data_IF_077681640867
#
_entry.id   IF_077681640867
#
_cell.length_a   1.000
_cell.length_b   1.000
_cell.length_c   1.000
_cell.angle_alpha   90.00
_cell.angle_beta   90.00
_cell.angle_gamma   90.00
#
_symmetry.space_group_name_H-M   'P 1'
#
loop_
_entity.id
_entity.type
_entity.pdbx_description
1 polymer ?
#
# COMPACT_ATOMS: atom_id res chain seq x y z
N UNK A 1 6.84 13.99 -33.42
CA UNK A 1 6.28 13.09 -32.59
C UNK A 1 7.49 12.83 -31.75
N UNK A 2 7.86 12.21 -30.13
CA UNK A 2 8.35 11.98 -29.88
C UNK A 2 8.25 10.03 -29.77
N UNK A 3 9.75 9.68 -30.30
CA UNK A 3 9.97 8.03 -30.15
C UNK A 3 9.16 7.36 -28.92
N UNK A 4 8.39 6.67 -29.10
CA UNK A 4 7.68 5.33 -28.17
C UNK A 4 8.81 4.51 -27.97
N UNK A 5 8.81 5.12 -26.59
CA UNK A 5 9.92 3.85 -25.35
C UNK A 5 9.27 2.38 -25.05
N UNK A 6 10.33 1.83 -25.09
CA UNK A 6 9.54 0.38 -24.58
C UNK A 6 9.13 0.47 -23.42
N UNK A 7 7.90 -0.85 -22.99
CA UNK A 7 6.73 -0.75 -21.93
C UNK A 7 7.70 -0.72 -20.56
N UNK A 8 7.14 -0.36 -19.47
CA UNK A 8 8.11 0.51 -18.36
C UNK A 8 7.29 -0.81 -17.69
N UNK A 9 7.06 -1.63 -17.22
CA UNK A 9 6.52 -2.91 -16.53
C UNK A 9 7.42 -4.08 -16.92
N UNK A 10 7.36 -4.52 -18.31
CA UNK A 10 7.81 -5.82 -18.90
C UNK A 10 9.69 -5.26 -19.85
N UNK A 11 9.57 -4.24 -19.86
CA UNK A 11 10.93 -3.94 -21.08
C UNK A 11 10.59 -4.55 -22.85
N UNK A 12 9.13 -4.88 -22.84
CA UNK A 12 8.92 -5.24 -24.10
C UNK A 12 8.07 -4.50 -25.23
N UNK A 13 8.38 -4.45 -26.30
CA UNK A 13 7.46 -3.44 -27.12
C UNK A 13 6.61 -2.68 -26.77
N UNK A 14 6.22 -1.45 -27.44
CA UNK A 14 4.95 -0.86 -27.23
C UNK A 14 4.38 -0.39 -28.83
N UNK A 15 3.33 -0.52 -28.63
CA UNK A 15 2.68 0.68 -30.34
C UNK A 15 2.04 1.36 -29.77
N UNK A 16 1.66 2.28 -30.88
CA UNK A 16 0.46 3.19 -30.72
C UNK A 16 -0.34 2.87 -31.70
N UNK A 17 -1.78 3.25 -30.87
CA UNK A 17 -3.40 3.00 -31.51
C UNK A 17 -4.11 4.42 -31.40
N UNK A 18 -4.38 5.28 -32.63
CA UNK A 18 -5.49 6.01 -32.88
C UNK A 18 -6.77 6.06 -32.38
N UNK A 19 -6.93 5.04 -32.46
CA UNK A 19 -8.31 4.62 -33.53
C UNK A 19 -8.76 3.37 -32.18
N UNK A 20 -8.43 3.58 -30.92
CA UNK A 20 -8.75 2.00 -30.19
C UNK A 20 -9.82 2.42 -29.81
N UNK A 21 -11.12 1.51 -29.91
CA UNK A 21 -12.42 1.46 -29.58
C UNK A 21 -12.93 1.14 -28.06
N UNK A 22 -13.60 2.39 -27.81
CA UNK A 22 -13.76 2.13 -26.35
C UNK A 22 -15.43 2.53 -25.82
N UNK A 23 -15.74 1.87 -25.04
CA UNK A 23 -17.32 2.35 -24.74
C UNK A 23 -17.23 3.16 -23.78
N UNK A 24 -17.86 4.54 -24.15
CA UNK A 24 -18.22 5.50 -23.51
C UNK A 24 -19.01 5.03 -22.02
N UNK A 25 -18.29 5.38 -20.92
CA UNK A 25 -19.60 5.48 -19.85
C UNK A 25 -20.54 6.43 -19.62
N UNK A 26 -20.61 7.12 -20.03
CA UNK A 26 -21.62 8.39 -19.75
C UNK A 26 -23.00 7.96 -20.91
N UNK A 27 -21.90 8.24 -22.20
CA UNK A 27 -23.33 7.78 -23.48
C UNK A 27 -23.68 6.54 -23.56
N UNK A 28 -22.88 4.98 -23.38
CA UNK A 28 -23.26 3.95 -23.61
C UNK A 28 -22.50 3.38 -25.25
N UNK A 29 -22.17 4.77 -25.81
CA UNK A 29 -21.94 4.22 -27.39
C UNK A 29 -20.46 3.78 -27.13
N UNK A 30 -20.01 2.89 -28.66
CA UNK A 30 -18.64 2.50 -28.70
C UNK A 30 -18.42 4.02 -29.93
N UNK A 31 -17.18 4.13 -29.12
CA UNK A 31 -16.31 5.42 -29.41
C UNK A 31 -14.96 5.39 -29.52
N UNK A 32 -13.77 6.30 -29.73
CA UNK A 32 -12.92 5.92 -29.87
C UNK A 32 -11.66 6.70 -29.35
N UNK A 33 -10.45 6.10 -29.16
CA UNK A 33 -9.26 6.96 -28.58
C UNK A 33 -7.66 6.63 -28.91
N UNK A 34 -7.09 7.13 -28.40
CA UNK A 34 -5.37 7.38 -28.35
C UNK A 34 -5.47 6.45 -27.10
N UNK A 35 -4.59 5.64 -27.61
CA UNK A 35 -3.79 4.31 -27.03
C UNK A 35 -2.64 4.36 -27.23
N UNK A 36 -1.77 3.78 -25.76
CA UNK A 36 -0.34 3.24 -26.30
C UNK A 36 -0.73 1.83 -24.92
N UNK A 37 0.07 0.69 -25.97
CA UNK A 37 0.27 -0.60 -25.15
C UNK A 37 1.37 -1.36 -25.21
N UNK A 38 1.75 -2.10 -24.25
CA UNK A 38 2.63 -2.85 -24.37
C UNK A 38 1.99 -4.31 -25.50
N UNK A 39 2.86 -4.91 -26.38
CA UNK A 39 2.52 -6.07 -27.27
C UNK A 39 2.97 -7.43 -26.02
N UNK A 40 3.83 -7.61 -25.15
CA UNK A 40 4.64 -8.49 -24.18
C UNK A 40 3.76 -8.89 -22.75
N UNK A 41 3.08 -7.46 -22.68
CA UNK A 41 2.38 -7.76 -21.31
C UNK A 41 0.90 -6.97 -21.34
N UNK A 42 0.14 -7.12 -20.21
CA UNK A 42 -1.54 -6.37 -20.10
C UNK A 42 -1.07 -4.70 -19.79
N UNK A 43 -0.37 -3.86 -19.91
CA UNK A 43 -0.07 -2.56 -19.89
C UNK A 43 -0.50 -1.87 -21.24
N UNK A 44 -1.93 -1.46 -20.40
CA UNK A 44 -2.25 -0.05 -21.55
C UNK A 44 -2.09 1.14 -20.47
N UNK A 45 -2.27 2.02 -21.65
CA UNK A 45 -3.15 3.50 -21.52
C UNK A 45 -3.84 3.59 -22.28
N UNK A 46 -4.71 4.29 -22.50
CA UNK A 46 -6.03 4.78 -23.53
C UNK A 46 -6.76 6.55 -22.80
N UNK A 47 -6.51 7.67 -24.13
CA UNK A 47 -6.76 8.86 -23.73
C UNK A 47 -8.15 8.85 -24.45
N UNK A 48 -9.48 9.33 -24.18
CA UNK A 48 -10.63 8.77 -24.48
C UNK A 48 -11.22 10.41 -25.31
N UNK A 49 -11.37 10.12 -26.51
CA UNK A 49 -11.80 11.77 -27.16
C UNK A 49 -13.21 12.10 -26.68
N UNK A 50 -13.94 11.70 -26.19
CA UNK A 50 -14.94 12.05 -25.53
C UNK A 50 -14.92 12.97 -24.38
N UNK A 51 -13.38 12.64 -23.59
CA UNK A 51 -13.05 13.27 -22.25
C UNK A 51 -12.26 15.15 -22.85
N UNK A 52 -11.63 15.07 -23.81
CA UNK A 52 -10.52 15.71 -24.26
C UNK A 52 -11.61 16.24 -25.79
N UNK A 53 -11.84 16.67 -26.25
CA UNK A 53 -13.07 16.96 -26.97
C UNK A 53 -12.30 18.52 -27.91
N UNK A 54 -11.40 18.94 -27.35
CA UNK A 54 -10.55 20.13 -27.53
C UNK A 54 -9.21 19.75 -28.37
N UNK A 55 -8.79 18.74 -28.09
CA UNK A 55 -7.33 17.34 -29.00
C UNK A 55 -8.18 17.58 -30.12
N UNK A 56 -6.77 17.40 -30.91
CA UNK A 56 -6.91 16.43 -31.86
C UNK A 56 -6.22 14.95 -31.96
N UNK A 57 -6.42 14.08 -32.63
CA UNK A 57 -5.82 12.83 -32.40
C UNK A 57 -4.49 12.88 -32.13
N UNK A 58 -3.39 13.93 -33.23
CA UNK A 58 -2.34 13.87 -32.99
C UNK A 58 -1.59 14.63 -31.72
N UNK A 59 -2.14 15.33 -30.58
CA UNK A 59 -2.37 16.02 -29.80
C UNK A 59 -2.56 14.98 -28.20
N UNK A 60 -3.74 14.39 -28.50
CA UNK A 60 -3.89 12.91 -27.85
C UNK A 60 -3.12 12.14 -27.34
N UNK A 61 -2.23 11.80 -28.89
CA UNK A 61 -1.50 10.80 -29.08
C UNK A 61 -0.04 11.36 -28.22
N UNK A 62 0.36 12.86 -28.90
CA UNK A 62 1.82 13.08 -27.87
C UNK A 62 1.33 13.25 -26.57
N UNK A 63 0.12 13.45 -25.60
CA UNK A 63 0.26 13.21 -24.75
C UNK A 63 0.63 11.30 -23.89
N UNK A 64 -0.21 10.61 -24.38
CA UNK A 64 0.07 9.45 -24.14
C UNK A 64 1.70 9.16 -24.37
N UNK A 65 1.88 9.02 -25.02
CA UNK A 65 3.57 9.11 -25.60
C UNK A 65 4.37 9.44 -24.66
N UNK A 66 4.11 11.28 -24.32
CA UNK A 66 4.80 11.39 -23.21
C UNK A 66 4.58 11.00 -21.43
N UNK A 67 3.73 10.70 -21.17
CA UNK A 67 2.79 10.10 -19.97
C UNK A 67 3.20 8.23 -20.24
N UNK A 68 3.33 7.73 -21.24
CA UNK A 68 4.28 6.47 -20.99
C UNK A 68 5.79 6.60 -21.01
N UNK A 69 6.51 7.22 -21.60
CA UNK A 69 7.95 7.42 -21.56
C UNK A 69 8.01 8.16 -20.29
N UNK A 70 7.47 9.19 -20.03
CA UNK A 70 7.68 9.47 -18.31
C UNK A 70 7.51 8.05 -17.04
N UNK A 71 6.75 7.07 -17.41
CA UNK A 71 6.88 6.14 -17.01
C UNK A 71 8.19 4.89 -16.86
N UNK A 72 8.44 5.36 -18.52
CA UNK A 72 9.65 4.16 -18.22
C UNK A 72 10.62 4.54 -17.64
N UNK A 73 11.77 3.60 -16.90
CA UNK A 73 12.46 4.34 -16.22
C UNK A 73 13.77 4.69 -17.49
N UNK A 74 14.49 5.55 -16.97
CA UNK A 74 15.36 6.19 -17.84
C UNK A 74 16.12 5.29 -18.57
N UNK A 75 16.61 5.12 -19.09
CA UNK A 75 17.46 4.09 -19.87
C UNK A 75 18.50 4.33 -19.26
N UNK A 76 19.20 3.43 -18.32
CA UNK A 76 20.01 3.38 -17.26
C UNK A 76 21.02 3.56 -18.88
N UNK A 77 21.72 4.69 -18.56
CA UNK A 77 22.71 4.88 -19.95
C UNK A 77 24.12 4.11 -19.55
N UNK A 78 24.05 2.92 -20.16
CA UNK A 78 25.33 1.96 -19.77
C UNK A 78 26.38 3.13 -20.44
N UNK A 79 27.11 3.60 -19.49
CA UNK A 79 28.10 4.10 -19.86
C UNK A 79 28.90 2.95 -19.82
N UNK A 80 29.42 2.65 -20.71
CA UNK A 80 30.52 1.38 -20.99
C UNK A 80 31.69 1.44 -20.21
N UNK A 81 31.52 0.47 -18.97
CA UNK A 81 32.48 0.19 -17.93
C UNK A 81 32.70 0.71 -16.62
N UNK A 82 31.40 1.00 -16.25
CA UNK A 82 30.67 1.48 -14.82
C UNK A 82 29.96 0.68 -14.40
N UNK A 83 30.03 -0.38 -13.91
CA UNK A 83 29.07 -1.11 -13.27
C UNK A 83 28.96 -0.26 -11.81
N UNK A 84 27.68 0.45 -11.70
CA UNK A 84 27.56 1.63 -10.21
C UNK A 84 26.25 -0.03 -9.75
N UNK A 85 26.93 -0.78 -9.20
CA UNK A 85 25.69 -2.00 -8.39
C UNK A 85 25.53 -0.71 -7.03
N UNK A 86 24.29 -0.63 -7.18
CA UNK A 86 23.83 0.91 -6.48
C UNK A 86 22.87 -0.04 -5.32
N UNK A 87 24.09 -0.81 -4.55
CA UNK A 87 23.84 -1.54 -2.87
C UNK A 87 23.44 -0.87 -1.98
N UNK A 88 22.28 -0.60 -2.10
CA UNK A 88 21.52 -0.17 -0.56
C UNK A 88 21.71 -0.75 0.16
N UNK A 89 22.66 -0.67 1.43
CA UNK A 89 22.30 -1.34 2.27
C UNK A 89 22.06 -1.02 3.74
N UNK A 90 21.13 -1.28 4.33
CA UNK A 90 20.73 -0.92 5.43
C UNK A 90 21.40 -1.91 6.90
N UNK A 91 22.09 -1.32 7.45
CA UNK A 91 23.25 -2.64 8.62
C UNK A 91 22.33 -3.43 9.19
N UNK A 92 22.98 -3.89 9.87
CA UNK A 92 23.18 -5.54 10.56
C UNK A 92 21.95 -5.22 11.63
N UNK A 93 21.67 -4.00 12.61
CA UNK A 93 20.83 -3.49 13.49
C UNK A 93 19.61 -2.50 13.08
N UNK A 94 19.62 -2.59 12.05
CA UNK A 94 19.18 -0.95 11.38
C UNK A 94 20.03 0.21 12.02
N UNK A 95 20.04 1.32 11.18
CA UNK A 95 20.87 2.40 11.12
C UNK A 95 21.61 2.75 12.22
N UNK A 96 20.83 3.16 13.90
CA UNK A 96 21.68 3.59 15.05
C UNK A 96 22.69 2.43 15.55
N UNK A 97 23.15 0.76 15.33
CA UNK A 97 23.88 0.38 16.88
C UNK A 97 24.88 -0.69 15.52
N UNK A 98 25.14 -0.12 14.27
CA UNK A 98 26.70 -0.69 13.49
C UNK A 98 27.29 0.33 13.54
N UNK A 99 28.35 -0.64 13.85
CA UNK A 99 29.99 -0.41 13.59
C UNK A 99 30.01 0.74 12.26
N UNK A 100 31.07 1.41 12.44
CA UNK A 100 31.14 2.69 10.95
C UNK A 100 32.15 1.69 10.17
N UNK A 101 31.42 0.56 9.16
CA UNK A 101 31.98 -0.27 8.26
C UNK A 101 31.38 -0.26 7.03
N UNK A 102 31.43 -1.29 6.27
CA UNK A 102 30.63 -1.66 5.31
C UNK A 102 29.75 -2.20 5.94
N UNK A 103 28.16 -1.49 5.25
CA UNK A 103 26.60 -2.13 5.89
C UNK A 103 26.79 -3.31 5.18
N UNK A 104 26.16 -4.34 5.16
CA UNK A 104 26.05 -5.66 4.79
C UNK A 104 23.98 -5.83 5.01
N UNK A 105 23.36 -5.67 4.11
CA UNK A 105 22.13 -6.16 3.98
C UNK A 105 21.90 -7.65 3.88
N UNK A 106 21.47 -8.28 5.34
CA UNK A 106 21.18 -9.48 5.29
C UNK A 106 19.66 -10.14 4.78
N UNK A 107 19.65 -11.04 3.89
CA UNK A 107 17.94 -11.79 4.16
C UNK A 107 17.69 -12.19 5.05
N UNK A 108 16.25 -12.53 5.12
CA UNK A 108 16.43 -12.70 6.48
C UNK A 108 17.06 -14.30 6.95
N UNK A 109 17.10 -15.25 5.66
CA UNK A 109 17.88 -16.44 5.93
C UNK A 109 19.52 -16.20 6.42
N UNK A 110 20.15 -14.90 6.15
CA UNK A 110 21.01 -14.65 5.57
C UNK A 110 21.35 -13.52 7.26
N UNK A 111 20.68 -13.21 7.74
CA UNK A 111 20.96 -12.60 9.16
C UNK A 111 21.42 -13.45 10.06
N UNK A 112 22.98 -12.66 10.77
CA UNK A 112 24.03 -13.51 11.22
C UNK A 112 23.18 -13.68 12.59
N UNK A 113 23.18 -14.85 13.20
CA UNK A 113 22.92 -15.17 14.10
C UNK A 113 20.74 -15.65 14.27
N UNK A 114 20.10 -15.03 13.07
CA UNK A 114 18.98 -15.45 12.59
C UNK A 114 18.89 -16.95 12.29
N UNK A 115 19.62 -17.83 12.01
CA UNK A 115 20.17 -19.30 12.08
C UNK A 115 18.88 -20.03 12.44
N UNK A 116 18.41 -19.78 14.30
CA UNK A 116 17.37 -20.17 14.87
C UNK A 116 15.95 -19.77 14.41
N UNK A 117 15.78 -18.69 14.41
CA UNK A 117 14.73 -18.35 13.93
C UNK A 117 14.20 -18.85 12.81
N UNK A 118 14.87 -18.48 11.75
CA UNK A 118 14.70 -19.10 10.48
C UNK A 118 14.79 -20.95 10.43
N UNK A 119 15.57 -21.64 11.02
CA UNK A 119 14.65 -22.74 11.24
C UNK A 119 14.06 -23.19 11.85
N UNK A 120 13.55 -22.46 12.65
CA UNK A 120 11.98 -22.55 13.36
C UNK A 120 10.72 -22.28 11.86
N UNK A 121 11.21 -20.85 11.64
CA UNK A 121 9.88 -20.57 10.08
C UNK A 121 9.81 -22.09 9.20
N UNK A 122 11.13 -22.77 9.01
CA UNK A 122 10.76 -23.77 8.32
C UNK A 122 10.12 -25.01 8.93
N UNK A 123 10.57 -25.43 10.42
CA UNK A 123 10.14 -26.46 11.05
C UNK A 123 8.21 -25.85 10.92
N UNK A 124 7.72 -24.83 11.08
CA UNK A 124 6.25 -24.43 11.16
C UNK A 124 5.67 -24.33 9.73
N UNK A 125 6.53 -24.13 9.04
CA UNK A 125 6.16 -24.53 7.24
C UNK A 125 6.12 -25.73 7.08
N UNK A 126 6.85 -26.68 7.08
CA UNK A 126 7.13 -27.77 7.35
C UNK A 126 5.64 -28.97 7.75
N UNK A 127 5.26 -27.83 9.12
CA UNK A 127 4.09 -28.23 9.60
C UNK A 127 3.04 -27.98 9.01
N UNK A 128 2.26 -26.74 8.31
CA UNK A 128 1.55 -26.34 7.22
C UNK A 128 1.20 -27.40 6.17
N UNK A 129 2.39 -28.17 5.79
CA UNK A 129 2.07 -28.87 4.13
C UNK A 129 2.01 -30.37 4.61
N UNK A 130 1.96 -30.92 6.28
CA UNK A 130 1.67 -32.34 6.57
C UNK A 130 0.63 -32.57 7.78
N UNK A 131 -0.08 -31.13 8.02
CA UNK A 131 -1.01 -31.18 9.00
C UNK A 131 -2.35 -31.94 8.43
N UNK A 132 -2.27 -33.29 9.25
CA UNK A 132 -3.70 -33.73 9.25
C UNK A 132 -3.39 -34.44 10.60
N UNK A 133 -3.97 -34.43 11.90
CA UNK A 133 -4.06 -34.69 13.47
C UNK A 133 -4.20 -33.94 14.33
N UNK A 134 -4.32 -34.59 15.89
CA UNK A 134 -4.56 -33.82 17.01
C UNK A 134 -4.04 -32.64 17.45
N UNK A 135 -3.96 -32.23 18.53
CA UNK A 135 -2.73 -30.68 19.09
C UNK A 135 -1.49 -31.65 19.28
N UNK A 136 -1.61 -33.24 20.05
CA UNK A 136 -0.27 -33.72 19.97
C UNK A 136 0.18 -34.14 19.21
N UNK A 137 -0.04 -34.70 18.06
CA UNK A 137 0.47 -34.65 16.81
C UNK A 137 1.11 -33.60 16.21
N UNK A 138 0.79 -32.36 15.96
CA UNK A 138 1.09 -31.31 15.77
C UNK A 138 2.28 -31.07 16.69
N UNK A 139 2.50 -30.95 18.06
CA UNK A 139 3.79 -30.83 19.15
C UNK A 139 4.45 -31.68 18.18
N UNK A 140 4.00 -33.02 18.72
CA UNK A 140 5.61 -34.05 17.75
C UNK A 140 5.69 -33.87 16.65
N UNK A 141 4.89 -33.58 15.90
CA UNK A 141 5.95 -33.44 14.31
C UNK A 141 6.54 -31.73 14.34
N UNK A 142 5.79 -30.80 15.01
CA UNK A 142 6.81 -29.93 15.38
C UNK A 142 8.28 -29.61 15.61
N UNK A 143 8.51 -31.04 16.92
CA UNK A 143 9.39 -31.51 17.49
C UNK A 143 10.41 -31.78 17.00
N UNK A 144 9.91 -32.83 15.75
CA UNK A 144 11.01 -33.84 14.96
C UNK A 144 11.65 -33.16 13.64
N UNK A 145 10.85 -31.64 13.32
CA UNK A 145 11.25 -31.35 12.22
C UNK A 145 12.05 -29.82 13.21
N UNK A 146 11.70 -29.65 14.30
CA UNK A 146 13.13 -28.67 14.67
C UNK A 146 14.23 -29.55 15.03
N UNK A 147 14.12 -30.67 15.63
CA UNK A 147 15.38 -31.37 15.74
C UNK A 147 16.01 -32.12 14.56
N UNK A 148 15.31 -32.05 13.44
CA UNK A 148 16.38 -32.35 11.79
C UNK A 148 16.93 -31.30 11.48
N UNK A 149 16.14 -30.21 12.04
CA UNK A 149 17.19 -28.99 11.87
C UNK A 149 18.61 -28.45 13.04
N UNK A 150 18.48 -29.05 13.95
CA UNK A 150 19.58 -29.28 14.41
C UNK A 150 19.24 -28.40 16.25
N UNK A 151 17.55 -28.10 16.18
CA UNK A 151 17.22 -27.37 17.48
C UNK A 151 16.25 -28.46 18.00
N UNK A 152 17.27 -28.95 19.52
CA UNK A 152 16.90 -29.84 20.08
C UNK A 152 17.65 -30.08 21.88
N UNK A 153 16.72 -30.45 22.88
CA UNK A 153 17.38 -30.68 24.15
C UNK A 153 18.38 -31.50 24.17
N UNK A 154 19.61 -30.68 24.51
CA UNK A 154 21.04 -31.78 24.76
C UNK A 154 21.10 -31.42 26.34
N UNK A 155 21.32 -32.47 26.70
CA UNK A 155 22.16 -32.88 28.11
C UNK A 155 23.29 -32.00 28.43
N UNK A 156 22.84 -30.94 29.23
CA UNK A 156 24.30 -30.02 29.41
C UNK A 156 24.73 -30.70 30.79
N UNK A 157 26.23 -31.40 30.47
CA UNK A 157 26.60 -31.62 31.83
C UNK A 157 27.25 -30.17 32.12
N UNK A 158 26.99 -30.07 34.02
CA UNK A 158 27.26 -29.37 35.16
C UNK A 158 28.60 -28.75 35.28
N UNK A 159 28.75 -27.88 34.62
CA UNK A 159 30.44 -27.47 34.75
C UNK A 159 30.81 -26.69 35.44
N UNK A 160 31.57 -27.73 36.22
CA UNK A 160 32.23 -27.11 37.53
C UNK A 160 33.22 -25.57 36.84
N UNK A 161 32.63 -24.07 37.50
CA UNK A 161 33.25 -22.98 37.39
C UNK A 161 34.40 -23.06 38.45
N UNK A 162 35.86 -23.66 38.26
CA UNK A 162 36.97 -23.21 38.56
C UNK A 162 37.43 -21.84 38.26
N UNK A 163 37.36 -20.96 39.23
CA UNK A 163 37.71 -19.46 38.83
C UNK A 163 39.34 -19.50 38.97
N UNK A 164 40.04 -19.28 37.54
CA UNK A 164 41.25 -18.80 37.36
C UNK A 164 41.20 -17.16 38.03
N UNK A 165 42.99 -16.88 38.84
CA UNK A 165 42.95 -15.92 39.75
C UNK A 165 43.84 -14.71 39.00
N UNK A 166 42.97 -13.44 38.82
CA UNK A 166 43.75 -12.29 38.05
C UNK A 166 44.84 -12.09 38.14
N UNK A 167 46.09 -11.85 37.13
CA UNK A 167 47.26 -11.08 37.48
C UNK A 167 47.23 -9.74 38.41
N UNK A 168 48.34 -9.82 39.19
CA UNK A 168 48.19 -8.62 40.09
C UNK A 168 49.28 -7.89 39.90
N UNK A 169 48.63 -6.65 39.23
CA UNK A 169 49.68 -5.48 38.55
C UNK A 169 50.11 -4.51 39.36
N UNK A 170 51.18 -4.84 40.37
CA UNK A 170 51.72 -3.60 41.09
C UNK A 170 52.27 -2.54 40.52
N UNK A 171 51.53 -1.91 40.22
CA UNK A 171 51.43 -0.26 39.81
C UNK A 171 51.13 0.69 41.16
N UNK A 172 51.84 0.97 42.24
CA UNK A 172 51.64 2.38 43.06
C UNK A 172 51.89 3.18 42.21
N UNK A 173 51.24 4.08 41.77
CA UNK A 173 51.47 5.16 41.02
C UNK A 173 50.71 6.59 42.29
N UNK A 174 51.88 7.38 42.76
CA UNK A 174 51.21 8.53 43.66
C UNK A 174 50.18 9.33 42.80
N UNK A 175 49.20 9.41 43.34
CA UNK A 175 47.92 9.88 42.41
C UNK A 175 48.62 11.77 43.14
N UNK A 176 48.23 12.47 42.24
CA UNK A 176 48.63 14.17 42.35
C UNK A 176 47.88 14.40 42.58
N UNK A 177 47.39 15.91 43.49
CA UNK A 177 46.47 17.18 43.50
C UNK A 177 46.25 17.41 42.15
N UNK A 178 46.44 17.70 41.29
CA UNK A 178 45.97 17.92 39.45
C UNK A 178 45.41 16.83 39.33
N UNK A 179 45.66 15.55 39.24
CA UNK A 179 44.85 14.32 38.47
C UNK A 179 43.72 13.97 39.19
N UNK A 180 43.68 14.78 40.74
CA UNK A 180 42.30 14.87 40.92
C UNK A 180 41.27 15.72 40.78
N UNK A 181 42.05 17.03 40.94
CA UNK A 181 41.32 17.86 39.72
C UNK A 181 40.81 18.22 38.43
N UNK A 182 41.72 17.49 37.87
CA UNK A 182 41.49 17.41 36.57
C UNK A 182 40.10 15.72 36.48
N UNK A 183 40.22 15.17 37.07
CA UNK A 183 39.34 13.89 37.23
C UNK A 183 37.75 14.59 37.76
N UNK A 184 37.68 15.92 38.78
CA UNK A 184 36.85 16.23 38.86
C UNK A 184 36.00 17.32 37.84
N UNK A 185 36.90 17.88 37.08
CA UNK A 185 36.11 18.46 35.70
C UNK A 185 35.59 17.61 34.73
N UNK A 186 36.04 16.46 34.37
CA UNK A 186 35.65 15.49 33.94
C UNK A 186 34.26 15.13 34.40
N UNK A 187 34.60 15.05 35.55
CA UNK A 187 32.90 14.67 36.02
C UNK A 187 31.84 15.45 35.95
N UNK A 188 31.89 16.81 35.84
CA UNK A 188 30.94 18.02 36.12
C UNK A 188 30.88 17.88 34.48
N UNK A 189 32.23 17.54 33.65
CA UNK A 189 31.80 17.78 32.32
C UNK A 189 30.87 16.72 31.77
N UNK A 190 30.83 15.09 32.23
CA UNK A 190 30.13 13.80 32.04
C UNK A 190 28.42 14.59 32.67
N UNK A 191 28.47 14.83 33.97
CA UNK A 191 26.94 15.18 34.27
C UNK A 191 26.40 16.15 33.32
N UNK A 192 27.01 17.39 32.66
CA UNK A 192 26.48 18.18 31.71
C UNK A 192 26.26 17.16 30.50
N UNK A 193 26.73 16.80 29.72
CA UNK A 193 26.32 15.60 28.85
C UNK A 193 25.10 15.10 29.46
N UNK A 194 25.04 14.23 30.02
CA UNK A 194 24.05 13.42 30.98
C UNK A 194 23.04 14.22 30.92
N UNK A 195 22.77 15.31 31.38
CA UNK A 195 21.61 16.30 31.21
C UNK A 195 21.63 16.92 30.35
N UNK A 196 22.07 17.13 29.19
CA UNK A 196 21.75 17.31 27.76
C UNK A 196 21.11 15.96 27.21
N UNK A 197 21.53 15.10 27.22
CA UNK A 197 21.45 13.46 26.55
C UNK A 197 19.50 13.21 26.86
N UNK A 198 19.54 13.59 28.47
CA UNK A 198 18.14 13.22 28.96
C UNK A 198 17.13 14.22 28.54
N UNK A 199 17.64 15.84 28.34
CA UNK A 199 16.70 16.72 27.83
C UNK A 199 16.27 16.57 26.25
N UNK A 200 17.16 16.10 25.61
CA UNK A 200 17.29 15.45 24.02
C UNK A 200 16.23 14.86 24.28
N UNK A 201 16.58 13.60 24.63
CA UNK A 201 15.74 11.89 24.62
C UNK A 201 13.88 12.95 25.39
N UNK A 202 14.08 13.79 25.86
CA UNK A 202 12.71 14.33 26.06
C UNK A 202 11.62 14.63 25.28
N UNK A 203 12.55 15.65 24.22
CA UNK A 203 12.34 15.94 23.16
C UNK A 203 11.68 15.42 22.29
N UNK A 204 12.32 14.71 21.92
CA UNK A 204 12.62 13.16 21.22
C UNK A 204 11.27 12.81 21.15
N UNK A 205 10.66 12.03 22.74
CA UNK A 205 10.03 11.75 23.27
C UNK A 205 8.30 12.68 22.94
N UNK A 206 8.66 14.16 22.61
CA UNK A 206 7.51 14.85 22.87
C UNK A 206 7.01 14.69 21.60
N UNK A 207 8.09 14.98 20.50
CA UNK A 207 7.67 15.21 19.23
C UNK A 207 7.15 13.80 18.76
N UNK A 208 7.33 12.51 18.99
CA UNK A 208 6.91 11.04 18.57
C UNK A 208 5.20 11.20 18.96
N UNK A 209 5.19 11.97 20.48
CA UNK A 209 3.77 11.83 20.80
C UNK A 209 3.09 12.64 20.18
N UNK A 210 3.51 13.75 19.66
CA UNK A 210 2.85 15.20 18.87
C UNK A 210 2.32 14.51 17.22
N UNK A 211 3.25 13.58 16.83
CA UNK A 211 3.27 12.70 15.56
C UNK A 211 2.43 11.90 15.65
N UNK A 212 2.15 10.96 16.60
CA UNK A 212 0.89 10.16 17.25
C UNK A 212 0.00 10.44 17.07
N UNK A 213 -0.07 11.96 17.95
CA UNK A 213 -1.86 12.22 17.65
C UNK A 213 -2.19 12.99 16.72
N UNK A 214 -1.21 13.09 15.86
CA UNK A 214 -1.60 14.16 14.62
C UNK A 214 -1.81 12.55 13.40
N UNK A 215 -1.17 11.73 13.67
CA UNK A 215 -1.93 10.31 12.81
C UNK A 215 -3.30 9.97 13.57
N UNK A 216 -3.39 10.04 15.08
CA UNK A 216 -4.78 9.46 15.26
C UNK A 216 -5.84 10.48 14.90
N UNK A 217 -5.86 11.81 14.80
CA UNK A 217 -6.59 12.91 14.03
C UNK A 217 -6.76 12.71 12.87
N UNK A 218 -5.95 12.31 11.82
CA UNK A 218 -6.00 12.23 10.23
C UNK A 218 -6.76 10.72 10.44
N UNK A 219 -6.31 10.00 11.28
CA UNK A 219 -7.37 8.71 10.88
C UNK A 219 -8.72 9.12 11.37
N UNK A 220 -9.45 9.61 12.13
CA UNK A 220 -10.49 10.08 12.50
C UNK A 220 -11.15 11.20 11.45
N UNK A 221 -10.58 11.68 11.25
CA UNK A 221 -10.99 12.62 10.12
C UNK A 221 -10.97 11.63 8.31
N UNK A 222 -10.50 10.61 8.18
CA UNK A 222 -10.46 9.99 6.91
C UNK A 222 -11.78 8.88 7.16
N UNK A 223 -11.98 8.08 8.50
CA UNK A 223 -13.02 7.46 8.71
C UNK A 223 -14.26 7.93 8.69
N UNK A 224 -14.36 9.56 9.49
CA UNK A 224 -15.47 10.44 9.05
C UNK A 224 -15.93 10.86 7.50
N UNK A 225 -14.63 10.25 6.40
CA UNK A 225 -15.06 10.75 5.02
C UNK A 225 -15.49 10.06 4.58
N UNK A 226 -15.11 8.41 4.76
CA UNK A 226 -15.74 7.14 4.16
C UNK A 226 -17.19 7.11 5.08
N UNK A 227 -17.34 7.61 6.38
CA UNK A 227 -18.72 7.16 6.64
C UNK A 227 -19.74 8.24 6.03
N UNK A 228 -19.01 9.54 5.37
CA UNK A 228 -20.04 10.48 4.84
C UNK A 228 -20.06 9.91 3.48
N UNK A 229 -19.42 9.22 2.15
CA UNK A 229 -19.40 8.68 1.51
C UNK A 229 -20.07 7.49 1.23
N UNK A 230 -20.26 6.99 2.71
CA UNK A 230 -21.24 5.48 2.37
C UNK A 230 -22.28 5.89 2.78
N UNK A 231 -22.72 7.06 3.68
CA UNK A 231 -24.15 7.57 3.45
C UNK A 231 -24.56 7.97 2.60
N UNK A 232 -23.77 9.11 1.63
CA UNK A 232 -24.00 9.33 0.16
C UNK A 232 -24.56 8.48 -0.89
N UNK A 233 -23.77 7.01 -0.41
CA UNK A 233 -24.09 5.91 -1.61
C UNK A 233 -25.48 5.50 -1.48
N UNK A 234 -25.56 5.32 0.23
CA UNK A 234 -26.91 4.32 0.43
C UNK A 234 -27.89 5.13 0.10
N UNK A 235 -28.31 6.78 0.39
CA UNK A 235 -28.84 7.95 -0.19
C UNK A 235 -29.32 8.13 -2.19
N UNK A 236 -28.16 7.55 -2.27
CA UNK A 236 -28.49 7.47 -3.67
C UNK A 236 -28.92 6.37 -4.26
N UNK A 237 -28.70 4.95 -3.61
CA UNK A 237 -28.99 3.55 -3.62
C UNK A 237 -30.96 4.08 -3.73
N UNK A 238 -31.08 4.55 -2.35
CA UNK A 238 -32.65 4.55 -1.91
C UNK A 238 -33.70 5.99 -2.89
N UNK A 239 -32.58 6.86 -3.35
CA UNK A 239 -33.24 7.79 -4.74
C UNK A 239 -33.92 6.83 -6.00
N UNK A 240 -32.84 6.15 -6.41
CA UNK A 240 -32.63 5.23 -7.95
C UNK A 240 -34.20 4.13 -7.44
N UNK A 241 -33.89 3.60 -6.03
CA UNK A 241 -35.01 2.73 -5.77
C UNK A 241 -36.65 3.37 -5.99
N UNK A 242 -36.62 4.48 -5.30
CA UNK A 242 -37.83 4.90 -4.91
C UNK A 242 -38.25 5.42 -6.86
N UNK A 243 -37.42 5.83 -7.41
CA UNK A 243 -37.41 5.85 -8.64
C UNK A 243 -38.05 5.49 -9.89
N UNK A 244 -37.23 3.75 -9.38
CA UNK A 244 -37.50 2.84 -9.79
C UNK A 244 -38.99 1.92 -10.16
N UNK A 245 -39.76 2.59 -8.69
CA UNK A 245 -40.50 2.22 -8.17
C UNK A 245 -41.80 2.64 -9.15
N UNK A 246 -41.50 4.42 -8.70
CA UNK A 246 -42.29 5.33 -9.43
C UNK A 246 -42.59 5.09 -10.99
N UNK A 247 -41.39 4.70 -11.33
CA UNK A 247 -41.43 4.22 -12.98
C UNK A 247 -42.58 3.42 -13.43
N UNK A 248 -42.20 2.06 -12.69
CA UNK A 248 -42.90 0.59 -12.60
C UNK A 248 -44.68 1.11 -12.44
N UNK A 249 -44.71 2.06 -11.27
CA UNK A 249 -46.23 2.20 -10.71
C UNK A 249 -46.92 2.98 -12.17
N UNK A 250 -46.26 3.98 -12.56
CA UNK A 250 -46.95 5.19 -13.96
C UNK A 250 -46.99 3.92 -15.60
N UNK A 251 -45.85 2.92 -15.32
CA UNK A 251 -46.12 2.11 -16.25
C UNK A 251 -47.37 0.89 -16.18
N UNK A 252 -47.72 0.72 -15.05
CA UNK A 252 -48.69 0.21 -14.83
C UNK A 252 -50.34 0.84 -15.01
N UNK A 253 -49.71 2.01 -14.46
CA UNK A 253 -51.47 3.28 -14.73
C UNK A 253 -51.20 3.11 -15.61
N UNK A 254 -50.35 3.54 -17.21
CA UNK A 254 -50.14 3.15 -18.21
C UNK A 254 -51.22 2.12 -19.11
N UNK A 255 -50.69 1.37 -19.00
CA UNK A 255 -51.67 -0.19 -19.42
C UNK A 255 -52.31 -0.44 -18.85
N UNK A 256 -52.73 -0.30 -17.35
CA UNK A 256 -54.19 -0.13 -17.24
C UNK A 256 -55.39 0.83 -17.88
N UNK A 257 -55.05 1.34 -18.28
CA UNK A 257 -55.72 2.88 -19.25
C UNK A 257 -55.51 2.44 -20.48
N UNK A 258 -54.89 1.89 -21.05
CA UNK A 258 -55.09 1.27 -22.71
C UNK A 258 -55.60 0.09 -22.59
N UNK A 259 -55.57 -0.83 -21.29
CA UNK A 259 -56.66 -2.12 -21.19
C UNK A 259 -58.04 -1.47 -21.81
N UNK A 260 -58.62 -0.64 -20.30
CA UNK A 260 -59.75 -0.09 -20.08
C UNK A 260 -60.14 0.65 -21.55
N UNK A 261 -59.15 0.91 -22.27
CA UNK A 261 -59.89 1.72 -23.57
C UNK A 261 -60.03 0.88 -24.49
N UNK A 262 -59.70 -0.01 -24.95
CA UNK A 262 -60.09 -1.21 -25.71
C UNK A 262 -60.97 -2.00 -25.15
N UNK A 263 -61.64 -1.95 -24.18
CA UNK A 263 -62.95 -2.79 -23.53
C UNK A 263 -64.37 -2.05 -23.50
N UNK A 264 -64.16 -1.04 -24.10
CA UNK A 264 -65.12 -0.09 -23.95
C UNK A 264 -65.84 0.32 -22.62
N UNK A 265 -65.32 0.08 -21.25
CA UNK A 265 -66.28 0.02 -20.06
C UNK A 265 -66.28 1.28 -19.59
N UNK A 266 -66.31 2.52 -20.91
CA UNK A 266 -66.94 3.72 -19.98
C UNK A 266 -66.05 4.88 -19.09
N UNK A 267 -65.05 3.80 -18.64
CA UNK A 267 -64.27 4.63 -17.82
C UNK A 267 -62.95 5.33 -18.62
N UNK A 268 -63.24 7.12 -18.21
CA UNK A 268 -62.45 7.89 -18.96
C UNK A 268 -61.44 7.74 -17.57
N UNK A 269 -59.74 8.25 -18.36
CA UNK A 269 -59.01 8.31 -17.56
C UNK A 269 -58.52 10.38 -17.27
N UNK A 270 -59.17 11.03 -17.61
CA UNK A 270 -59.18 12.33 -17.72
C UNK A 270 -59.14 13.04 -16.25
N UNK A 271 -60.22 12.14 -15.23
CA UNK A 271 -60.23 12.61 -13.88
C UNK A 271 -58.98 12.29 -13.34
N UNK A 272 -57.83 10.94 -14.12
CA UNK A 272 -56.59 11.09 -13.40
C UNK A 272 -55.14 12.10 -14.25
N UNK A 273 -55.69 12.51 -15.43
CA UNK A 273 -55.08 13.15 -16.33
C UNK A 273 -54.35 14.44 -15.78
N UNK A 274 -54.70 14.69 -14.86
CA UNK A 274 -54.19 16.19 -14.64
C UNK A 274 -52.75 16.40 -14.04
N UNK A 275 -52.35 15.43 -13.04
CA UNK A 275 -50.94 14.78 -12.59
C UNK A 275 -49.69 14.10 -12.99
N UNK A 276 -50.40 13.83 -14.08
CA UNK A 276 -49.43 12.29 -14.52
C UNK A 276 -47.84 12.93 -15.39
N UNK A 277 -48.43 14.33 -16.34
CA UNK A 277 -47.59 15.11 -17.08
C UNK A 277 -46.47 16.06 -16.11
N UNK A 278 -46.97 16.31 -14.54
CA UNK A 278 -45.72 16.95 -13.56
C UNK A 278 -44.89 15.63 -13.22
N UNK A 279 -46.10 14.68 -12.53
CA UNK A 279 -44.68 13.02 -12.42
C UNK A 279 -43.78 12.97 -13.15
N UNK A 280 -44.50 12.51 -14.76
CA UNK A 280 -43.09 12.54 -15.48
C UNK A 280 -42.11 13.76 -15.65
N UNK A 281 -42.79 14.65 -15.78
CA UNK A 281 -41.82 15.67 -16.45
C UNK A 281 -40.53 16.01 -14.90
N UNK A 282 -41.01 15.43 -13.80
CA UNK A 282 -39.57 15.07 -12.36
C UNK A 282 -39.15 14.40 -12.60
N UNK A 283 -39.54 13.33 -13.21
CA UNK A 283 -38.70 12.08 -13.13
C UNK A 283 -37.95 12.07 -14.70
N UNK A 284 -38.04 13.18 -15.36
CA UNK A 284 -37.07 13.66 -16.42
C UNK A 284 -35.86 14.33 -16.17
N UNK A 285 -36.23 15.25 -15.54
CA UNK A 285 -35.37 16.39 -14.68
C UNK A 285 -34.25 16.29 -14.28
N UNK A 286 -33.88 15.34 -13.59
CA UNK A 286 -33.40 14.39 -12.95
C UNK A 286 -32.50 13.80 -13.93
N UNK A 287 -32.23 13.40 -14.97
CA UNK A 287 -31.25 12.99 -15.97
C UNK A 287 -30.16 13.85 -16.23
N UNK A 288 -29.97 15.37 -15.82
CA UNK A 288 -28.99 16.25 -16.08
C UNK A 288 -27.83 15.39 -15.80
N UNK A 289 -26.22 15.76 -16.59
CA UNK A 289 -25.40 14.95 -16.83
C UNK A 289 -24.63 14.94 -14.90
#
# INVERSE_FOLDING_TARGET
MADLLPCPFCGGEAEQDFQQAYRSMQTGRIDHGAAVYCTGCNANMIMCRGDHPDLSDEERMAVMVEDWNRRTPAPLSIVEGIHLTLTRALGMYGAAYDPPGPHRAYTYEHQPGNGVAWNIGCAVSALKQHYSGDAIDVGLYLLKEMQARGLGVFEVEPKAVEAEPSPQSNVRGTITPQMIRDTAGWEQMEDELRETLRHAANALESIEAERAEQWRLRREAEGSRDAARAAAYTLRIERDNTRSALKLAIDHIEHMAAWFSGKGTGYSFENLGEDMPGIKAALATTEAP
#
